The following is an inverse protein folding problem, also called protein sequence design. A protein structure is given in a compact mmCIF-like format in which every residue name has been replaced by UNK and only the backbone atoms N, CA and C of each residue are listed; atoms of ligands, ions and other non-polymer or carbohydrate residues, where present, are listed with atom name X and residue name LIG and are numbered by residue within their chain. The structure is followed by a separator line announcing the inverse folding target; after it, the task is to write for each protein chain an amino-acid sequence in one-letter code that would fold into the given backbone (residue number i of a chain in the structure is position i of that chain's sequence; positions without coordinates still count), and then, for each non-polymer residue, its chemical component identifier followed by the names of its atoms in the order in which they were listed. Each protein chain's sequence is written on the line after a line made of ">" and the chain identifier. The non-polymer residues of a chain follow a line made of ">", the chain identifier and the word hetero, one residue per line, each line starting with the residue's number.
data_IF_232630522434
#
_entry.id   IF_232630522434
#
_cell.length_a   1.000
_cell.length_b   1.000
_cell.length_c   1.000
_cell.angle_alpha   90.00
_cell.angle_beta   90.00
_cell.angle_gamma   90.00
#
_symmetry.space_group_name_H-M   'P 1'
#
loop_
_entity.id
_entity.type
_entity.pdbx_description
1 polymer ?
#
# COMPACT_ATOMS: atom_id res chain seq x y z
N UNK A 1 -14.23 10.47 -7.52
CA UNK A 1 -14.36 10.15 -6.04
C UNK A 1 -14.05 11.50 -5.56
N UNK A 2 -14.76 11.91 -4.77
CA UNK A 2 -14.51 13.07 -3.95
C UNK A 2 -14.50 13.52 -2.47
N UNK A 3 -13.52 13.83 -1.92
CA UNK A 3 -13.01 13.45 -0.22
C UNK A 3 -13.64 14.88 0.37
N UNK A 4 -14.72 14.95 0.98
CA UNK A 4 -15.45 16.51 1.36
C UNK A 4 -14.72 16.96 2.40
N UNK A 5 -14.00 17.78 2.84
CA UNK A 5 -13.18 18.44 3.54
C UNK A 5 -11.83 17.98 3.41
N UNK A 6 -10.96 17.18 2.85
CA UNK A 6 -9.72 16.63 3.09
C UNK A 6 -8.30 17.84 2.83
N UNK A 7 -8.95 18.81 1.95
CA UNK A 7 -7.64 20.13 1.66
C UNK A 7 -8.03 21.00 3.32
N UNK A 8 -8.55 20.92 4.17
CA UNK A 8 -8.87 21.69 5.46
C UNK A 8 -8.79 20.82 6.58
N UNK A 9 -8.80 19.21 6.74
CA UNK A 9 -8.30 18.60 7.43
C UNK A 9 -7.11 18.86 7.75
N UNK A 10 -6.66 18.38 9.00
CA UNK A 10 -5.10 18.57 9.26
C UNK A 10 -4.93 17.00 10.13
N UNK A 11 -3.58 16.67 9.59
CA UNK A 11 -3.73 15.35 10.29
C UNK A 11 -3.31 15.41 12.14
N UNK A 12 -3.60 14.12 12.55
CA UNK A 12 -2.86 14.11 14.13
C UNK A 12 -1.74 14.57 14.70
N UNK A 13 -2.08 15.56 15.80
CA UNK A 13 -0.77 16.05 16.38
C UNK A 13 0.03 14.66 16.64
N UNK A 14 1.73 14.90 16.33
CA UNK A 14 2.69 14.33 16.46
C UNK A 14 2.64 13.13 14.92
N UNK A 15 1.87 12.91 13.99
CA UNK A 15 2.10 11.95 13.02
C UNK A 15 3.08 11.88 12.48
N UNK A 16 3.48 13.43 12.04
CA UNK A 16 4.86 13.61 11.30
C UNK A 16 6.06 13.28 12.10
N UNK A 17 6.59 12.87 13.54
CA UNK A 17 7.28 12.44 14.44
C UNK A 17 6.93 10.49 14.20
N UNK A 18 6.03 10.39 14.36
CA UNK A 18 6.23 9.10 14.13
C UNK A 18 6.26 8.42 13.03
N UNK A 19 5.91 9.42 11.56
CA UNK A 19 6.27 8.42 10.28
C UNK A 19 7.99 8.87 10.38
N UNK A 20 8.49 9.84 10.67
CA UNK A 20 10.33 10.00 11.13
C UNK A 20 10.72 9.44 11.58
N UNK A 21 10.49 8.82 12.87
CA UNK A 21 11.11 8.17 13.73
C UNK A 21 10.55 6.34 13.77
N UNK A 22 9.76 5.97 13.00
CA UNK A 22 9.52 4.61 12.82
C UNK A 22 10.45 4.04 12.41
N UNK A 23 10.69 2.57 12.17
CA UNK A 23 11.66 1.61 11.91
C UNK A 23 11.01 1.28 10.75
N UNK A 24 9.75 0.97 10.65
CA UNK A 24 8.97 0.35 9.40
C UNK A 24 7.45 1.03 9.49
N UNK A 25 6.90 1.47 8.29
CA UNK A 25 5.37 1.98 8.06
C UNK A 25 4.98 0.91 7.16
N UNK A 26 3.85 0.24 7.89
CA UNK A 26 2.86 -0.82 6.77
C UNK A 26 1.48 -0.34 6.13
N UNK A 27 1.65 -0.17 5.49
CA UNK A 27 0.04 -0.01 4.43
C UNK A 27 -0.43 -0.89 4.15
N UNK A 28 -1.41 -1.60 5.08
CA UNK A 28 -2.22 -2.43 4.89
C UNK A 28 -2.88 -2.80 3.65
N UNK A 29 -3.31 -4.02 3.42
CA UNK A 29 -4.15 -4.75 1.81
C UNK A 29 -5.12 -3.93 2.05
N UNK A 30 -5.90 -2.79 2.24
CA UNK A 30 -6.91 -1.96 2.71
C UNK A 30 -7.29 -1.44 1.28
N UNK A 31 -8.24 -1.07 0.85
CA UNK A 31 -9.08 -0.32 -0.42
C UNK A 31 -8.22 1.27 -0.49
N UNK A 32 -6.87 1.15 -1.68
CA UNK A 32 -6.11 2.17 -2.10
C UNK A 32 -6.57 4.04 -2.20
N UNK A 33 -7.84 3.28 -2.30
CA UNK A 33 -8.69 5.00 -3.16
C UNK A 33 -9.60 5.13 -1.80
N UNK A 34 -9.92 4.20 -1.00
CA UNK A 34 -11.35 4.87 -0.33
C UNK A 34 -10.79 4.57 1.55
N UNK A 35 -10.07 3.85 1.33
CA UNK A 35 -9.25 3.67 3.01
C UNK A 35 -7.92 3.83 2.91
N UNK A 36 -7.16 3.75 2.10
CA UNK A 36 -5.33 4.46 2.43
C UNK A 36 -6.14 6.07 1.98
N UNK A 37 -6.62 6.27 0.59
CA UNK A 37 -6.47 6.85 0.25
C UNK A 37 -6.77 8.84 0.89
N UNK A 38 -8.07 8.69 1.63
CA UNK A 38 -7.69 9.86 2.66
C UNK A 38 -6.93 9.77 3.85
N UNK A 39 -5.96 9.30 4.15
CA UNK A 39 -5.02 8.67 4.75
C UNK A 39 -3.75 9.86 4.55
N UNK A 40 -3.35 9.52 3.00
CA UNK A 40 -2.56 9.93 2.53
C UNK A 40 -2.84 11.23 2.13
N UNK A 41 -3.89 11.21 1.27
CA UNK A 41 -4.35 12.83 1.46
C UNK A 41 -4.90 13.67 1.97
N UNK A 42 -4.47 13.49 3.33
CA UNK A 42 -4.28 14.49 4.50
C UNK A 42 -2.78 15.33 3.62
N UNK A 43 -3.29 16.62 4.20
CA UNK A 43 -2.11 17.58 3.71
C UNK A 43 -0.64 17.18 4.48
N UNK A 44 0.56 17.19 3.44
CA UNK A 44 1.84 16.58 4.60
C UNK A 44 2.28 15.12 4.14
N UNK A 45 1.26 14.78 4.63
CA UNK A 45 1.18 13.13 5.07
C UNK A 45 1.79 12.34 3.46
N UNK A 46 1.86 12.51 2.55
CA UNK A 46 2.30 12.16 0.79
C UNK A 46 3.70 12.38 1.44
N UNK A 47 4.17 13.73 1.35
CA UNK A 47 5.59 13.81 1.28
C UNK A 47 6.72 13.32 2.46
N UNK A 48 5.79 13.53 3.97
CA UNK A 48 6.20 12.78 4.86
C UNK A 48 6.66 11.26 4.44
N UNK A 49 5.77 10.61 4.05
CA UNK A 49 6.11 9.23 3.48
C UNK A 49 7.36 9.24 2.25
N UNK A 50 7.17 10.10 1.18
CA UNK A 50 8.23 10.27 0.01
C UNK A 50 9.39 9.88 1.11
N UNK A 51 10.10 11.07 1.99
CA UNK A 51 10.87 11.48 2.64
C UNK A 51 11.47 9.88 3.53
N UNK A 52 10.88 8.66 4.05
CA UNK A 52 11.09 8.07 4.26
C UNK A 52 10.53 6.64 3.47
N UNK A 53 10.76 6.40 2.32
CA UNK A 53 10.04 5.66 1.18
C UNK A 53 10.61 4.15 1.81
N UNK A 54 11.71 4.47 1.72
CA UNK A 54 12.56 2.59 2.29
C UNK A 54 11.94 2.20 3.52
N UNK A 55 11.42 2.89 4.35
CA UNK A 55 11.01 2.83 5.53
C UNK A 55 9.43 1.88 5.29
N UNK A 56 8.51 1.89 3.70
CA UNK A 56 7.04 2.22 3.71
C UNK A 56 6.96 0.81 3.03
N UNK A 57 6.59 -0.28 3.34
CA UNK A 57 6.25 -1.14 3.23
C UNK A 57 4.56 -1.38 2.91
N UNK A 58 3.88 -1.87 1.49
CA UNK A 58 2.49 -1.80 1.33
C UNK A 58 2.45 -3.01 0.72
N UNK A 59 1.20 -3.64 1.10
CA UNK A 59 0.73 -5.53 1.00
C UNK A 59 -0.42 -5.06 -0.23
N UNK A 60 -0.72 -5.19 -1.29
CA UNK A 60 -1.15 -5.26 -2.32
C UNK A 60 -2.78 -5.98 -2.02
N UNK A 61 -3.55 -5.09 -2.06
CA UNK A 61 -4.78 -5.49 -2.20
C UNK A 61 -5.75 -6.28 -3.15
N UNK A 62 -5.14 -6.27 -4.09
CA UNK A 62 -5.28 -6.95 -5.54
C UNK A 62 -4.76 -8.72 -5.73
N UNK A 63 -5.62 -9.35 -6.46
CA UNK A 63 -4.99 -10.71 -6.33
C UNK A 63 -5.83 -10.79 -8.06
N UNK A 64 -5.07 -10.89 -8.81
CA UNK A 64 -5.50 -11.54 -9.94
C UNK A 64 -6.36 -10.59 -11.08
N UNK A 65 -6.17 -9.71 -10.96
CA UNK A 65 -7.00 -8.68 -11.24
C UNK A 65 -8.26 -8.39 -10.42
N UNK A 66 -8.28 -8.87 -9.37
CA UNK A 66 -9.50 -8.82 -8.31
C UNK A 66 -9.30 -8.50 -7.33
N UNK A 67 -10.33 -7.64 -6.42
CA UNK A 67 -9.82 -7.31 -4.94
C UNK A 67 -10.82 -8.45 -4.12
N UNK A 68 -9.67 -8.77 -3.04
CA UNK A 68 -10.28 -10.17 -1.77
C UNK A 68 -11.75 -9.67 -1.59
N UNK A 69 -12.02 -8.11 -1.27
CA UNK A 69 -13.30 -7.82 -0.38
C UNK A 69 -13.77 -6.47 -0.88
N UNK A 70 -14.62 -6.19 -0.87
CA UNK A 70 -14.63 -4.49 -0.69
C UNK A 70 -14.81 -4.12 -2.47
N UNK A 71 -14.83 -2.96 -2.51
CA UNK A 71 -15.05 -2.11 -4.25
C UNK A 71 -13.82 -1.67 -4.94
N UNK A 72 -12.56 -2.22 -4.34
CA UNK A 72 -11.03 -1.50 -4.55
C UNK A 72 -11.44 -1.53 -5.90
N UNK A 73 -11.43 -2.91 -6.84
CA UNK A 73 -10.75 -2.97 -7.94
C UNK A 73 -12.23 -1.88 -8.93
N UNK A 74 -13.72 -1.71 -8.57
CA UNK A 74 -14.62 -0.86 -9.21
C UNK A 74 -14.16 0.10 -9.14
N UNK A 75 -13.61 1.12 -8.33
CA UNK A 75 -12.95 2.26 -7.86
C UNK A 75 -11.65 2.59 -8.41
N UNK A 76 -11.04 1.44 -8.69
CA UNK A 76 -9.31 1.78 -9.53
C UNK A 76 -10.00 2.20 -10.94
N UNK A 77 -10.72 1.33 -11.40
CA UNK A 77 -11.29 1.65 -13.24
C UNK A 77 -11.94 2.94 -12.97
N UNK A 78 -12.98 3.15 -12.08
CA UNK A 78 -12.90 4.28 -12.26
C UNK A 78 -12.55 6.09 -12.17
N UNK A 79 -10.88 5.49 -11.56
CA UNK A 79 -10.03 6.46 -11.57
C UNK A 79 -9.24 6.49 -12.58
N UNK A 80 -9.16 5.48 -13.73
CA UNK A 80 -7.94 5.07 -15.15
C UNK A 80 -7.15 4.58 -14.07
N UNK A 81 -7.83 3.90 -13.57
CA UNK A 81 -6.29 3.11 -12.35
C UNK A 81 -6.12 1.55 -13.51
N UNK A 82 -5.18 1.32 -13.95
CA UNK A 82 -5.23 -0.61 -13.67
C UNK A 82 -5.09 -1.08 -12.18
N UNK A 83 -6.45 -2.20 -12.80
CA UNK A 83 -7.00 -2.82 -11.58
C UNK A 83 -5.63 -4.30 -11.41
N UNK A 84 -4.65 -3.96 -10.74
CA UNK A 84 -3.59 -5.17 -10.67
C UNK A 84 -2.64 -4.48 -9.71
N UNK A 85 -1.97 -5.74 -8.92
CA UNK A 85 -0.98 -5.10 -8.21
C UNK A 85 0.23 -4.17 -8.51
N UNK A 86 0.46 -4.30 -9.87
CA UNK A 86 1.17 -3.03 -10.47
C UNK A 86 0.62 -2.06 -10.54
N UNK A 87 -0.70 -1.73 -11.18
CA UNK A 87 -1.72 -0.75 -10.75
C UNK A 87 -1.50 0.07 -9.33
N UNK A 88 -1.68 -0.63 -8.31
CA UNK A 88 -0.95 -0.65 -7.24
C UNK A 88 -0.11 0.27 -6.81
N UNK A 89 0.90 -0.62 -7.46
CA UNK A 89 2.28 -0.41 -7.40
C UNK A 89 2.38 0.96 -8.09
N UNK A 90 2.08 1.39 -9.12
CA UNK A 90 2.30 2.96 -9.74
C UNK A 90 1.51 3.48 -9.18
N UNK A 91 0.49 3.62 -8.61
CA UNK A 91 -0.54 4.54 -7.50
C UNK A 91 0.13 5.04 -6.01
N UNK A 92 1.17 3.80 -5.77
CA UNK A 92 1.77 4.54 -4.28
C UNK A 92 3.42 4.45 -4.85
N UNK A 93 3.55 4.93 -6.09
CA UNK A 93 5.35 4.61 -6.27
C UNK A 93 5.98 5.44 -5.77
N UNK A 94 5.14 6.57 -5.65
CA UNK A 94 6.06 7.93 -5.01
C UNK A 94 6.66 7.81 -3.34
N UNK A 95 5.79 6.58 -2.84
CA UNK A 95 5.78 6.72 -1.07
C UNK A 95 6.06 5.06 -0.55
N UNK A 96 6.05 4.43 -1.35
CA UNK A 96 6.56 3.06 -1.13
C UNK A 96 8.17 2.50 -1.33
N UNK A 97 8.87 2.00 -0.42
CA UNK A 97 10.37 1.78 -0.98
C UNK A 97 9.88 -0.09 -1.33
N UNK A 98 8.84 -0.89 -0.44
CA UNK A 98 8.67 -2.01 -0.33
C UNK A 98 7.46 -2.49 -0.60
N UNK A 99 7.21 -3.38 -1.85
CA UNK A 99 6.04 -4.24 -1.81
C UNK A 99 5.78 -5.48 -2.22
N UNK A 100 4.66 -6.13 -1.38
CA UNK A 100 4.44 -7.46 -1.14
C UNK A 100 3.04 -7.68 -2.15
N UNK A 101 3.45 -9.20 -3.35
CA UNK A 101 2.33 -9.26 -3.79
C UNK A 101 2.34 -10.57 -3.53
N UNK A 102 0.60 -10.69 -4.13
CA UNK A 102 0.47 -12.38 -3.85
C UNK A 102 1.02 -13.20 -4.46
N UNK A 103 1.07 -14.33 -4.37
CA UNK A 103 2.00 -15.47 -4.57
C UNK A 103 1.53 -15.59 -6.66
N UNK A 104 0.25 -15.24 -6.27
CA UNK A 104 -0.43 -15.69 -7.67
C UNK A 104 0.21 -14.60 -8.70
N UNK A 105 0.42 -12.99 -8.55
CA UNK A 105 1.18 -12.63 -9.21
C UNK A 105 2.27 -12.47 -9.31
N UNK A 106 2.85 -13.37 -9.15
CA UNK A 106 4.53 -13.07 -8.94
C UNK A 106 5.08 -13.27 -10.37
N UNK A 107 4.00 -13.28 -11.15
CA UNK A 107 4.67 -13.21 -12.56
C UNK A 107 4.82 -11.54 -12.94
N UNK A 108 4.36 -10.77 -12.41
CA UNK A 108 4.34 -9.55 -12.28
C UNK A 108 5.28 -8.49 -11.61
N UNK A 109 6.47 -9.26 -10.68
CA UNK A 109 7.42 -8.85 -10.19
C UNK A 109 8.15 -8.05 -10.74
N UNK A 110 8.93 -8.08 -11.45
CA UNK A 110 10.04 -7.50 -12.48
C UNK A 110 9.40 -6.57 -12.92
N UNK A 111 7.77 -6.29 -13.17
CA UNK A 111 7.47 -4.88 -13.87
C UNK A 111 7.40 -3.77 -13.04
N UNK A 112 6.83 -4.57 -11.74
CA UNK A 112 7.39 -3.46 -10.40
C UNK A 112 8.56 -3.78 -9.64
N UNK A 113 9.72 -3.94 -10.28
CA UNK A 113 10.68 -3.34 -9.72
C UNK A 113 11.71 -3.01 -10.41
N UNK A 114 11.11 -2.83 -11.96
CA UNK A 114 11.18 -1.65 -12.78
C UNK A 114 10.83 -0.41 -12.31
N UNK A 115 9.61 0.05 -11.68
CA UNK A 115 9.18 1.19 -10.87
C UNK A 115 10.26 1.48 -9.72
N UNK A 116 11.22 0.65 -9.62
CA UNK A 116 12.25 1.51 -8.26
C UNK A 116 11.74 0.87 -6.82
N UNK A 117 11.02 -0.32 -6.95
CA UNK A 117 9.96 -0.93 -5.46
C UNK A 117 10.37 -2.23 -5.34
N UNK A 118 11.04 -2.17 -4.17
CA UNK A 118 11.54 -4.32 -3.92
C UNK A 118 10.30 -4.71 -3.89
N UNK A 119 10.13 -6.06 -4.65
CA UNK A 119 9.05 -6.56 -4.43
C UNK A 119 9.29 -8.19 -3.94
N UNK A 120 8.00 -8.59 -3.03
CA UNK A 120 8.06 -9.62 -2.56
C UNK A 120 6.99 -10.76 -2.79
N UNK A 121 7.13 -11.98 -3.24
CA UNK A 121 5.85 -12.59 -3.45
C UNK A 121 5.25 -13.75 -2.21
N UNK A 122 4.50 -13.36 -1.26
CA UNK A 122 3.97 -14.39 -0.25
C UNK A 122 2.45 -14.47 -0.01
N UNK A 123 1.47 -15.06 0.51
CA UNK A 123 0.50 -15.52 0.70
C UNK A 123 0.03 -14.61 1.61
N UNK A 124 -0.88 -13.37 0.39
CA UNK A 124 -1.82 -12.61 1.34
C UNK A 124 -3.20 -12.73 1.82
N UNK A 125 -3.53 -14.01 1.65
CA UNK A 125 -4.90 -14.22 1.79
C UNK A 125 -5.16 -13.69 3.37
N UNK A 126 -6.04 -13.23 4.16
CA UNK A 126 -6.21 -13.24 5.91
C UNK A 126 -7.46 -13.91 6.15
N UNK A 127 -7.49 -15.50 5.82
CA UNK A 127 -9.07 -15.95 6.04
C UNK A 127 -8.76 -16.55 7.29
N UNK A 128 -7.85 -16.41 8.07
CA UNK A 128 -7.34 -17.08 9.55
C UNK A 128 -6.94 -16.42 10.16
N UNK A 129 -6.48 -16.28 11.56
CA UNK A 129 -5.70 -15.71 12.69
C UNK A 129 -4.15 -16.39 12.21
N UNK A 130 -4.27 -17.36 12.02
CA UNK A 130 -2.60 -17.93 11.34
C UNK A 130 -2.24 -17.03 10.12
N UNK A 131 -3.04 -17.23 9.42
CA UNK A 131 -2.38 -16.55 8.08
C UNK A 131 -2.15 -14.91 8.59
N UNK A 132 -2.38 -14.03 9.02
CA UNK A 132 -2.49 -13.27 9.21
C UNK A 132 -1.27 -12.93 10.10
N UNK A 133 -1.02 -13.81 11.37
CA UNK A 133 0.03 -13.65 11.53
C UNK A 133 1.20 -14.44 11.07
N UNK A 134 0.93 -15.34 10.07
CA UNK A 134 2.10 -15.15 9.38
C UNK A 134 2.97 -14.12 8.08
N UNK A 135 1.71 -13.56 8.01
CA UNK A 135 1.48 -12.33 6.65
C UNK A 135 3.04 -10.90 7.62
N UNK A 136 2.13 -11.29 8.64
CA UNK A 136 2.73 -9.74 9.61
C UNK A 136 4.41 -10.40 10.21
N UNK A 137 4.53 -11.34 10.60
CA UNK A 137 5.59 -11.91 10.15
C UNK A 137 6.70 -11.65 9.44
N UNK A 138 6.31 -12.20 8.02
CA UNK A 138 6.90 -12.42 6.87
C UNK A 138 7.00 -10.33 6.44
N UNK A 139 6.40 -9.87 7.08
CA UNK A 139 6.33 -8.17 6.35
C UNK A 139 7.26 -7.78 7.28
N UNK A 140 7.60 -7.99 8.76
CA UNK A 140 8.42 -7.70 9.62
C UNK A 140 10.15 -7.91 9.36
N UNK A 141 10.17 -9.23 9.00
CA UNK A 141 11.75 -9.72 8.50
C UNK A 141 11.89 -9.35 7.29
N UNK A 142 11.39 -8.29 6.76
CA UNK A 142 12.06 -7.69 5.49
C UNK A 142 13.09 -7.17 5.78
N UNK A 143 14.01 -7.23 5.40
CA UNK A 143 15.01 -6.31 5.43
C UNK A 143 15.09 -5.10 4.46
N UNK A 144 14.80 -4.05 5.65
CA UNK A 144 14.89 -2.44 4.98
C UNK A 144 15.93 -1.73 5.41
#
# INVERSE_FOLDING_TARGET
>A
IKFKGIKKAKPVNKVFEYIDKAERIIICPSNPIVSIGPIIGLSGIRDALKKVKQKVIAISPIIEGKTVKGPADKLMRCLGLEVSCVGVAKYYKEIIGHFVIDKKDCNLKSEIEELGINTYCYDTIMDSIKKKIELAQFVNDIKI
#
